data_IF_763949680652
#
_entry.id   IF_763949680652
#
_cell.length_a   1.000
_cell.length_b   1.000
_cell.length_c   1.000
_cell.angle_alpha   90.00
_cell.angle_beta   90.00
_cell.angle_gamma   90.00
#
_symmetry.space_group_name_H-M   'P 1'
#
loop_
_entity.id
_entity.type
_entity.pdbx_description
1 polymer ?
#
# COMPACT_ATOMS: atom_id res chain seq x y z
N UNK A 1 11.58 -14.92 -77.29
CA UNK A 1 10.46 -15.11 -76.11
C UNK A 1 11.65 -16.25 -75.04
N UNK A 2 11.18 -15.43 -73.82
CA UNK A 2 12.04 -15.71 -72.49
C UNK A 2 11.27 -17.62 -71.95
N UNK A 3 11.55 -18.33 -72.15
CA UNK A 3 11.60 -19.54 -71.47
C UNK A 3 11.13 -19.59 -70.19
N UNK A 4 9.84 -20.17 -69.35
CA UNK A 4 9.85 -19.86 -68.24
C UNK A 4 10.45 -21.51 -67.65
N UNK A 5 11.45 -21.19 -66.89
CA UNK A 5 11.89 -22.26 -66.62
C UNK A 5 11.33 -22.96 -65.52
N UNK A 6 10.56 -24.12 -65.18
CA UNK A 6 9.70 -24.52 -64.58
C UNK A 6 11.26 -24.99 -63.38
N UNK A 7 10.46 -24.79 -61.85
CA UNK A 7 10.99 -25.16 -60.70
C UNK A 7 10.95 -26.76 -60.70
N UNK A 8 12.10 -27.28 -60.10
CA UNK A 8 11.78 -28.44 -59.18
C UNK A 8 11.54 -28.69 -58.16
N UNK A 9 10.95 -29.97 -58.13
CA UNK A 9 10.16 -30.07 -56.73
C UNK A 9 11.22 -30.19 -55.60
N UNK A 10 12.15 -30.60 -55.58
CA UNK A 10 13.73 -30.48 -54.72
C UNK A 10 14.47 -29.42 -54.80
N UNK A 11 13.97 -28.05 -55.67
CA UNK A 11 14.07 -27.39 -55.25
C UNK A 11 13.52 -26.04 -54.29
N UNK A 12 12.17 -26.35 -54.29
CA UNK A 12 11.22 -26.26 -53.19
C UNK A 12 11.64 -26.71 -52.36
N UNK A 13 11.38 -27.97 -51.99
CA UNK A 13 11.47 -28.31 -50.80
C UNK A 13 13.38 -28.03 -50.17
N UNK A 14 14.30 -28.08 -50.65
CA UNK A 14 15.13 -27.68 -50.31
C UNK A 14 14.89 -25.84 -49.95
N UNK A 15 14.37 -24.95 -50.42
CA UNK A 15 13.94 -23.82 -50.20
C UNK A 15 13.09 -23.44 -48.53
N UNK A 16 12.18 -24.89 -48.56
CA UNK A 16 11.26 -24.57 -47.90
C UNK A 16 11.96 -25.25 -46.49
N UNK A 17 13.00 -26.22 -46.67
CA UNK A 17 13.43 -26.84 -45.30
C UNK A 17 14.91 -25.37 -44.67
N UNK A 18 15.27 -24.40 -45.70
CA UNK A 18 16.21 -23.19 -45.22
C UNK A 18 15.31 -22.40 -44.87
N UNK A 19 13.87 -21.95 -45.00
CA UNK A 19 13.11 -21.20 -44.79
C UNK A 19 12.87 -21.53 -43.41
N UNK A 20 12.21 -22.83 -43.17
CA UNK A 20 11.64 -23.33 -41.82
C UNK A 20 13.25 -22.88 -40.91
N UNK A 21 14.58 -23.16 -40.93
CA UNK A 21 15.24 -23.40 -40.31
C UNK A 21 15.51 -21.73 -39.74
N UNK A 22 15.55 -20.29 -41.10
CA UNK A 22 15.75 -19.26 -40.31
C UNK A 22 14.34 -18.75 -39.90
N UNK A 23 13.20 -19.04 -40.13
CA UNK A 23 12.29 -18.62 -39.39
C UNK A 23 12.02 -19.49 -38.10
N UNK A 24 12.73 -20.93 -37.47
CA UNK A 24 13.20 -20.98 -36.30
C UNK A 24 13.79 -20.31 -35.58
N UNK A 25 15.20 -19.81 -36.60
CA UNK A 25 16.22 -18.76 -35.47
C UNK A 25 15.71 -17.70 -35.22
N UNK A 26 14.70 -16.86 -36.12
CA UNK A 26 13.63 -15.38 -35.82
C UNK A 26 12.79 -15.80 -34.38
N UNK A 27 12.14 -17.07 -34.69
CA UNK A 27 11.00 -17.25 -33.88
C UNK A 27 11.98 -17.22 -32.18
N UNK A 28 13.05 -17.93 -31.91
CA UNK A 28 13.76 -17.77 -30.66
C UNK A 28 14.12 -16.44 -30.73
N UNK A 29 14.67 -15.16 -31.21
CA UNK A 29 15.36 -14.18 -30.95
C UNK A 29 13.90 -13.19 -30.72
N UNK A 30 12.83 -13.60 -31.13
CA UNK A 30 12.08 -12.79 -30.84
C UNK A 30 11.17 -13.11 -29.84
N UNK A 31 10.98 -14.78 -29.36
CA UNK A 31 10.25 -14.58 -27.90
C UNK A 31 11.33 -14.66 -26.90
N UNK A 32 12.59 -14.39 -26.86
CA UNK A 32 13.45 -14.22 -25.99
C UNK A 32 13.54 -12.54 -26.00
N UNK A 33 13.85 -11.50 -27.16
CA UNK A 33 12.94 -10.34 -26.79
C UNK A 33 11.94 -9.70 -26.20
N UNK A 34 10.98 -10.73 -26.92
CA UNK A 34 9.84 -10.49 -25.74
C UNK A 34 9.51 -10.45 -24.67
N UNK A 35 10.53 -11.12 -23.52
CA UNK A 35 10.50 -12.11 -22.66
C UNK A 35 11.12 -10.83 -22.04
N UNK A 36 12.29 -9.93 -22.40
CA UNK A 36 13.20 -9.46 -22.06
C UNK A 36 12.35 -8.11 -22.17
N UNK A 37 11.89 -7.47 -22.96
CA UNK A 37 10.90 -6.18 -22.99
C UNK A 37 9.88 -6.31 -21.93
N UNK A 38 8.77 -7.69 -21.94
CA UNK A 38 8.20 -7.16 -20.88
C UNK A 38 8.81 -7.88 -19.10
N UNK A 39 9.61 -8.08 -19.30
CA UNK A 39 10.37 -7.67 -17.70
C UNK A 39 10.66 -6.35 -17.34
N UNK A 40 11.44 -5.64 -18.45
CA UNK A 40 11.64 -4.52 -18.67
C UNK A 40 10.55 -3.38 -18.27
N UNK A 41 9.21 -3.42 -18.91
CA UNK A 41 8.32 -2.80 -19.07
C UNK A 41 7.54 -3.02 -17.29
N UNK A 42 7.61 -4.15 -17.12
CA UNK A 42 7.07 -4.59 -15.67
C UNK A 42 8.09 -4.14 -14.38
N UNK A 43 9.45 -4.16 -14.67
CA UNK A 43 10.09 -3.41 -13.54
C UNK A 43 9.87 -1.64 -13.44
N UNK A 44 9.46 -0.89 -14.87
CA UNK A 44 9.09 0.31 -14.47
C UNK A 44 7.70 1.02 -13.89
N UNK A 45 6.91 -0.20 -14.39
CA UNK A 45 5.62 0.39 -13.76
C UNK A 45 5.64 -0.40 -12.20
N UNK A 46 6.59 -1.32 -11.72
CA UNK A 46 6.59 -1.28 -9.69
C UNK A 46 7.30 -0.52 -9.75
N UNK A 47 8.38 0.04 -10.03
CA UNK A 47 9.14 1.03 -9.50
C UNK A 47 8.23 2.08 -9.70
N UNK A 48 7.38 2.33 -10.42
CA UNK A 48 6.11 3.57 -10.18
C UNK A 48 5.17 3.62 -9.17
N UNK A 49 4.69 2.34 -9.41
CA UNK A 49 3.86 1.73 -8.13
C UNK A 49 4.19 2.31 -7.16
N UNK A 50 5.45 1.93 -6.40
CA UNK A 50 6.07 1.41 -5.44
C UNK A 50 6.68 3.11 -5.35
N UNK A 51 6.88 4.13 -5.86
CA UNK A 51 7.54 5.25 -5.56
C UNK A 51 5.72 6.01 -4.89
N UNK A 52 4.97 5.90 -6.16
CA UNK A 52 3.63 6.50 -5.61
C UNK A 52 3.12 5.96 -4.85
N UNK A 53 3.24 4.48 -4.34
CA UNK A 53 2.47 4.19 -3.04
C UNK A 53 2.94 4.78 -1.66
N UNK A 54 4.49 4.35 -1.47
CA UNK A 54 5.39 4.63 -0.56
C UNK A 54 5.56 6.46 -0.70
N UNK A 55 5.39 7.28 -1.46
CA UNK A 55 4.84 8.73 -1.39
C UNK A 55 2.90 8.80 -0.58
N UNK A 56 2.34 8.12 -1.13
CA UNK A 56 1.15 8.05 -0.43
C UNK A 56 1.11 7.92 1.41
N UNK A 57 1.68 6.30 1.29
CA UNK A 57 1.76 6.34 2.91
C UNK A 57 2.73 7.12 4.13
N UNK A 58 3.72 7.51 3.18
CA UNK A 58 4.54 8.54 4.24
C UNK A 58 3.86 9.19 4.21
N UNK A 59 3.14 10.37 3.19
CA UNK A 59 2.46 11.44 3.77
C UNK A 59 1.09 11.57 4.80
N UNK A 60 0.02 10.34 4.25
CA UNK A 60 -0.96 9.57 5.22
C UNK A 60 -0.54 9.48 6.52
N UNK A 61 0.84 8.50 7.23
CA UNK A 61 1.37 8.58 8.19
C UNK A 61 1.59 9.82 9.02
N UNK A 62 2.28 10.65 8.23
CA UNK A 62 2.90 11.96 9.19
C UNK A 62 1.80 12.83 8.92
N UNK A 63 0.57 12.53 8.55
CA UNK A 63 -0.93 13.39 8.80
C UNK A 63 -1.41 12.53 10.18
N UNK A 64 -0.97 11.49 10.72
CA UNK A 64 -2.39 10.85 11.27
C UNK A 64 -1.91 11.64 12.77
N UNK A 65 -3.11 12.28 13.44
CA UNK A 65 -3.36 13.36 14.28
C UNK A 65 -4.50 12.51 15.02
N UNK A 66 -4.72 12.65 16.50
CA UNK A 66 -5.69 12.56 17.32
C UNK A 66 -6.74 13.48 17.08
N UNK A 67 -8.26 13.21 17.10
CA UNK A 67 -9.16 14.05 17.24
C UNK A 67 -9.30 15.06 18.19
N UNK A 68 -9.14 16.05 17.79
CA UNK A 68 -9.25 17.50 18.85
C UNK A 68 -10.06 18.41 18.23
N UNK A 69 -10.46 18.50 19.86
CA UNK A 69 -11.56 19.84 19.87
C UNK A 69 -10.78 21.30 19.99
N UNK A 70 -11.10 22.32 19.59
CA UNK A 70 -10.51 23.74 19.75
C UNK A 70 -11.14 24.88 19.95
N UNK A 71 -11.03 25.35 20.75
CA UNK A 71 -11.67 26.43 21.20
C UNK A 71 -10.35 27.73 21.11
N UNK A 72 -11.18 29.42 21.55
CA UNK A 72 -10.09 29.93 21.53
C UNK A 72 -8.99 30.36 21.74
N UNK A 73 -8.76 29.70 23.10
CA UNK A 73 -8.56 29.69 24.62
C UNK A 73 -7.70 28.37 24.85
N UNK A 74 -8.35 27.27 24.36
CA UNK A 74 -8.14 26.42 24.91
C UNK A 74 -8.07 24.96 23.54
N UNK A 75 -7.33 23.91 23.99
CA UNK A 75 -7.65 22.56 22.90
C UNK A 75 -7.61 21.59 23.86
N UNK A 76 -8.42 20.23 23.47
CA UNK A 76 -8.94 19.06 24.15
C UNK A 76 -8.51 18.29 23.49
N UNK A 77 -6.78 16.77 23.79
CA UNK A 77 -7.03 15.95 23.20
C UNK A 77 -7.32 14.84 23.69
N UNK A 78 -7.27 13.44 23.54
CA UNK A 78 -7.29 12.44 23.71
C UNK A 78 -6.35 11.84 24.93
N UNK A 79 -4.92 12.49 24.28
CA UNK A 79 -3.55 12.34 24.66
C UNK A 79 -3.66 12.91 26.39
N UNK A 80 -4.43 14.38 26.80
CA UNK A 80 -4.55 14.73 27.66
C UNK A 80 -5.45 13.95 28.62
N UNK A 81 -6.06 12.72 28.40
CA UNK A 81 -6.69 12.33 29.05
C UNK A 81 -6.19 11.56 30.17
N UNK A 82 -5.95 11.01 31.95
CA UNK A 82 -5.16 10.66 32.58
C UNK A 82 -5.09 9.11 32.58
N UNK A 83 -6.35 8.86 31.46
CA UNK A 83 -6.53 6.87 30.90
C UNK A 83 -5.69 7.03 29.69
N UNK A 84 -4.45 6.76 29.63
CA UNK A 84 -3.59 6.63 27.99
C UNK A 84 -4.26 5.49 27.40
N UNK A 85 -5.41 4.56 27.51
CA UNK A 85 -5.98 3.94 26.77
C UNK A 85 -7.36 4.71 25.55
N UNK A 86 -7.39 5.44 25.90
CA UNK A 86 -8.42 6.52 25.19
C UNK A 86 -7.63 7.22 24.21
N UNK A 87 -6.15 7.70 24.41
CA UNK A 87 -4.94 7.90 23.24
C UNK A 87 -5.03 6.86 22.32
N UNK A 88 -4.87 5.52 23.01
CA UNK A 88 -4.43 3.98 22.08
C UNK A 88 -5.40 3.87 21.15
N UNK A 89 -6.69 3.86 21.50
CA UNK A 89 -7.74 4.04 20.45
C UNK A 89 -6.90 4.40 18.89
N UNK A 90 -6.30 5.85 19.41
CA UNK A 90 -5.96 6.51 17.67
C UNK A 90 -5.13 6.22 17.25
N UNK A 91 -4.28 5.42 18.26
CA UNK A 91 -2.47 4.72 17.71
C UNK A 91 -2.80 4.04 16.44
N UNK A 92 -1.40 4.85 15.72
CA UNK A 92 -0.69 3.91 14.47
C UNK A 92 -0.76 2.15 15.07
N UNK A 93 -2.28 1.64 14.34
CA UNK A 93 -1.59 0.33 14.79
C UNK A 93 -0.99 -0.82 13.47
N UNK A 94 0.16 -1.52 13.82
CA UNK A 94 0.71 -2.24 12.84
C UNK A 94 0.05 -3.68 13.10
N UNK A 95 0.42 -4.64 12.18
CA UNK A 95 0.47 -6.26 12.71
C UNK A 95 1.43 -6.73 13.07
N UNK A 96 2.90 -6.48 12.98
CA UNK A 96 3.75 -6.82 13.64
C UNK A 96 4.72 -5.94 13.22
N UNK A 97 6.13 -5.65 14.19
CA UNK A 97 6.87 -4.90 13.83
C UNK A 97 8.38 -6.02 13.76
N UNK A 98 9.36 -5.31 12.77
CA UNK A 98 10.50 -6.40 12.85
C UNK A 98 10.72 -7.24 12.15
N UNK A 99 9.34 -7.78 11.48
CA UNK A 99 8.99 -9.09 10.86
C UNK A 99 8.80 -8.87 9.45
N UNK A 100 9.06 -9.68 8.43
CA UNK A 100 8.54 -9.82 7.35
C UNK A 100 7.10 -10.07 7.63
N UNK A 101 6.25 -9.78 6.64
CA UNK A 101 4.33 -9.97 6.28
C UNK A 101 4.42 -10.61 5.03
N UNK A 102 4.88 -11.43 4.84
CA UNK A 102 4.31 -12.34 3.66
C UNK A 102 2.74 -12.13 2.70
N UNK A 103 2.53 -12.26 1.64
CA UNK A 103 1.44 -12.22 1.07
C UNK A 103 0.29 -13.51 1.54
N UNK A 104 -0.81 -13.38 1.92
CA UNK A 104 -1.27 -14.67 2.52
C UNK A 104 -1.45 -15.24 1.29
N UNK A 105 -1.65 -16.72 1.45
CA UNK A 105 -2.17 -17.79 0.72
C UNK A 105 -3.43 -17.41 -0.18
N UNK A 106 -4.40 -17.36 1.05
CA UNK A 106 -6.02 -16.96 0.75
C UNK A 106 -6.50 -15.59 1.65
N UNK A 107 -7.35 -14.64 0.95
CA UNK A 107 -7.96 -13.84 1.07
C UNK A 107 -7.22 -12.50 1.65
N UNK A 108 -7.12 -11.64 2.90
CA UNK A 108 -6.52 -10.60 2.76
C UNK A 108 -6.17 -10.40 4.30
N UNK A 109 -5.19 -9.57 4.65
CA UNK A 109 -4.43 -9.31 5.55
C UNK A 109 -4.70 -8.00 6.17
N UNK A 110 -4.92 -7.27 6.93
CA UNK A 110 -5.14 -6.38 7.38
C UNK A 110 -3.54 -5.67 8.28
N UNK A 111 -2.89 -4.86 7.23
CA UNK A 111 -1.29 -4.35 8.03
C UNK A 111 -1.21 -3.31 8.62
N UNK A 112 -1.85 -2.61 8.66
CA UNK A 112 -1.74 -1.12 9.31
C UNK A 112 -2.93 -0.66 9.50
N UNK A 113 -3.05 0.31 10.32
CA UNK A 113 -4.50 1.08 11.24
C UNK A 113 -3.85 2.44 11.42
N UNK A 114 -4.29 3.51 10.79
CA UNK A 114 -4.42 5.01 11.55
C UNK A 114 -5.52 5.53 11.35
N UNK A 115 -5.54 6.74 11.86
CA UNK A 115 -6.51 7.77 11.78
C UNK A 115 -5.37 9.41 11.32
N UNK A 116 -6.70 10.26 10.79
CA UNK A 116 -6.12 11.53 10.27
C UNK A 116 -6.93 12.41 10.88
N UNK A 117 -6.98 13.21 11.23
CA UNK A 117 -8.11 14.15 12.18
C UNK A 117 -7.75 15.82 11.48
N UNK A 118 -8.70 16.30 11.49
CA UNK A 118 -8.86 17.88 11.18
C UNK A 118 -9.88 18.23 12.69
N UNK A 119 -9.30 19.39 13.36
CA UNK A 119 -10.09 19.47 14.78
C UNK A 119 -11.21 20.24 14.52
N UNK A 120 -12.13 19.74 15.17
CA UNK A 120 -13.23 20.08 15.63
C UNK A 120 -13.10 21.50 16.18
N UNK A 121 -14.26 22.79 15.84
CA UNK A 121 -13.85 23.81 16.30
C UNK A 121 -15.33 24.95 16.51
N UNK A 122 -15.96 24.20 17.71
CA UNK A 122 -17.69 24.55 18.46
C UNK A 122 -17.79 25.91 18.82
N UNK A 123 -18.88 26.62 18.37
CA UNK A 123 -19.85 25.93 17.83
C UNK A 123 -19.40 25.84 16.44
N UNK A 124 -18.80 26.19 15.61
CA UNK A 124 -18.40 27.08 14.46
C UNK A 124 -18.61 26.10 13.08
N UNK A 125 -17.34 24.95 13.63
CA UNK A 125 -17.42 23.66 12.15
C UNK A 125 -17.18 22.61 13.18
N UNK A 126 -17.61 21.23 12.41
CA UNK A 126 -17.59 20.30 12.54
C UNK A 126 -16.21 19.65 12.71
N UNK A 127 -15.85 18.58 12.83
CA UNK A 127 -14.38 17.94 12.83
C UNK A 127 -14.54 16.77 12.00
N UNK A 128 -13.57 16.64 11.43
CA UNK A 128 -13.21 14.98 10.50
C UNK A 128 -12.34 14.29 10.64
N UNK A 129 -12.58 13.28 10.61
CA UNK A 129 -11.75 11.89 11.05
C UNK A 129 -11.78 11.00 9.68
N UNK A 130 -10.67 10.40 8.88
CA UNK A 130 -10.47 9.78 8.69
C UNK A 130 -9.76 8.36 8.83
N UNK A 131 -10.44 6.99 8.56
CA UNK A 131 -10.04 6.12 9.03
C UNK A 131 -9.12 5.10 7.56
N UNK A 132 -7.97 5.30 7.82
CA UNK A 132 -7.17 4.38 7.28
C UNK A 132 -6.89 2.85 7.23
N UNK A 133 -7.14 1.80 6.83
CA UNK A 133 -6.63 0.58 6.79
C UNK A 133 -5.90 0.14 5.44
N UNK A 134 -4.46 -0.22 5.61
CA UNK A 134 -3.01 -0.79 4.83
C UNK A 134 -3.73 -2.41 4.90
N UNK A 135 -4.06 -3.14 3.45
CA UNK A 135 -4.72 -4.48 3.56
C UNK A 135 -3.65 -4.83 2.31
N UNK A 136 -3.16 -6.28 3.00
CA UNK A 136 -2.92 -7.06 1.87
C UNK A 136 -3.11 -8.37 1.24
N UNK A 137 -3.92 -8.05 0.17
CA UNK A 137 -4.83 -9.28 -0.38
C UNK A 137 -3.96 -10.04 -1.22
N UNK A 138 -4.26 -11.23 -1.13
CA UNK A 138 -4.22 -12.44 -2.05
C UNK A 138 -4.54 -11.88 -3.46
N UNK A 139 -3.54 -11.68 -4.62
CA UNK A 139 -3.97 -12.35 -6.00
C UNK A 139 -4.47 -13.73 -6.65
N UNK A 140 -5.55 -13.82 -6.61
CA UNK A 140 -5.71 -15.03 -7.38
C UNK A 140 -5.48 -15.32 -9.03
N UNK A 141 -4.80 -14.56 -9.24
CA UNK A 141 -4.33 -14.69 -11.12
C UNK A 141 -2.91 -15.46 -10.64
N UNK A 142 -2.13 -15.54 -9.35
CA UNK A 142 -0.82 -16.29 -9.24
C UNK A 142 -0.94 -17.37 -8.30
N UNK A 143 -1.83 -18.36 -8.37
CA UNK A 143 -2.06 -19.86 -7.26
C UNK A 143 -0.88 -20.06 -7.40
N UNK A 144 0.50 -20.49 -8.02
CA UNK A 144 1.57 -21.11 -8.10
C UNK A 144 2.49 -20.32 -7.39
N UNK A 145 2.52 -18.72 -6.84
CA UNK A 145 3.43 -18.01 -6.25
C UNK A 145 2.71 -17.04 -5.20
N UNK A 146 2.47 -16.88 -4.13
CA UNK A 146 1.72 -15.82 -3.18
C UNK A 146 2.08 -14.54 -3.62
N UNK A 147 1.68 -13.99 -4.51
CA UNK A 147 1.57 -12.64 -5.02
C UNK A 147 0.14 -11.63 -4.78
N UNK A 148 0.49 -10.92 -3.93
CA UNK A 148 -0.63 -9.74 -3.35
C UNK A 148 -0.99 -8.34 -4.14
N UNK A 149 -1.80 -7.76 -3.58
CA UNK A 149 -2.24 -6.28 -3.92
C UNK A 149 -2.28 -5.69 -3.11
N UNK A 150 -1.43 -4.68 -2.38
CA UNK A 150 -1.32 -3.87 -1.68
C UNK A 150 -2.55 -2.67 -1.62
N UNK A 151 -3.59 -2.75 -0.80
CA UNK A 151 -4.70 -1.94 -0.93
C UNK A 151 -4.99 -0.62 0.53
N UNK A 152 -5.10 0.60 -0.16
CA UNK A 152 -5.14 1.23 0.54
C UNK A 152 -7.41 1.69 0.68
N UNK A 153 -7.82 1.26 2.27
CA UNK A 153 -8.85 1.32 2.22
C UNK A 153 -9.04 2.81 3.35
N UNK A 154 -10.14 3.66 2.90
CA UNK A 154 -10.41 5.10 3.59
C UNK A 154 -12.02 5.12 3.74
N UNK A 155 -11.99 5.47 4.93
CA UNK A 155 -13.46 5.34 5.62
C UNK A 155 -13.60 6.89 6.22
N UNK A 156 -14.42 7.90 5.81
CA UNK A 156 -14.15 8.99 6.13
C UNK A 156 -15.80 9.63 6.88
N UNK A 157 -15.38 10.22 8.19
CA UNK A 157 -16.23 10.90 8.66
C UNK A 157 -16.31 12.37 9.54
N UNK A 158 -17.55 13.27 9.19
CA UNK A 158 -17.40 13.96 10.46
C UNK A 158 -17.79 13.59 11.67
N UNK A 159 -16.77 14.82 12.49
CA UNK A 159 -17.29 14.25 14.05
C UNK A 159 -17.78 15.65 14.82
N UNK A 160 -18.41 15.53 16.06
CA UNK A 160 -18.99 16.46 16.99
C UNK A 160 -18.47 15.96 18.34
N UNK A 161 -17.95 16.59 19.29
CA UNK A 161 -17.83 16.29 20.85
C UNK A 161 -18.98 17.23 21.79
N UNK A 162 -18.83 16.46 22.83
CA UNK A 162 -19.76 16.99 23.42
C UNK A 162 -18.96 17.38 25.37
N UNK A 163 -19.69 18.66 25.99
CA UNK A 163 -19.35 19.57 27.11
C UNK A 163 -18.74 18.55 28.14
N UNK A 164 -20.32 17.49 27.91
CA UNK A 164 -20.62 16.91 29.41
C UNK A 164 -19.42 15.61 29.44
N UNK A 165 -18.99 15.40 28.58
CA UNK A 165 -18.34 14.39 28.06
C UNK A 165 -16.42 15.00 27.81
N UNK A 166 -16.66 16.21 28.50
CA UNK A 166 -14.91 16.41 28.24
C UNK A 166 -14.43 16.67 26.94
N UNK A 167 -15.22 16.86 25.61
CA UNK A 167 -15.08 17.06 24.22
C UNK A 167 -13.92 16.05 23.87
N UNK A 168 -13.33 15.87 22.76
CA UNK A 168 -12.43 15.18 22.75
C UNK A 168 -11.29 14.27 23.22
N UNK A 169 -10.88 15.03 24.41
CA UNK A 169 -9.99 13.99 25.54
C UNK A 169 -10.81 13.40 26.19
N UNK A 170 -12.08 12.75 25.85
CA UNK A 170 -12.58 11.40 26.26
C UNK A 170 -12.58 10.43 25.13
N UNK A 171 -12.41 10.92 24.33
CA UNK A 171 -11.87 9.57 23.13
C UNK A 171 -13.73 9.27 22.60
N UNK A 172 -14.46 9.95 22.96
CA UNK A 172 -15.86 9.94 22.60
C UNK A 172 -16.36 10.61 21.18
N UNK A 173 -16.68 10.59 20.09
CA UNK A 173 -16.67 10.96 19.11
C UNK A 173 -18.15 10.61 18.44
N UNK A 174 -18.59 11.90 18.15
CA UNK A 174 -20.60 11.62 17.15
C UNK A 174 -20.20 11.87 15.85
N UNK A 175 -20.19 10.23 15.27
CA UNK A 175 -19.51 10.40 13.76
C UNK A 175 -20.69 10.42 12.98
N UNK A 176 -20.84 11.10 11.68
CA UNK A 176 -21.47 10.64 10.35
C UNK A 176 -20.76 10.60 9.51
N UNK A 177 -20.83 9.41 8.98
CA UNK A 177 -20.13 9.40 7.76
C UNK A 177 -20.17 9.89 6.29
N UNK A 178 -19.55 10.38 5.88
CA UNK A 178 -19.11 11.02 4.29
C UNK A 178 -18.88 10.22 3.28
N UNK A 179 -19.48 9.47 2.84
CA UNK A 179 -19.36 8.29 1.59
C UNK A 179 -18.68 8.98 0.55
N UNK A 180 -18.68 10.18 0.12
CA UNK A 180 -17.89 10.35 -1.23
C UNK A 180 -16.25 10.76 -0.95
N UNK A 181 -15.86 10.48 0.72
CA UNK A 181 -14.61 10.47 0.66
C UNK A 181 -13.98 9.36 1.25
N UNK A 182 -15.39 8.20 1.55
CA UNK A 182 -14.90 6.71 1.24
C UNK A 182 -14.20 5.86 -0.06
N UNK A 183 -13.45 5.07 -0.26
CA UNK A 183 -13.08 4.17 -0.98
C UNK A 183 -12.03 2.99 -0.73
N UNK A 184 -11.43 2.45 -1.90
CA UNK A 184 -10.92 1.82 -1.46
C UNK A 184 -9.68 1.80 -2.84
N UNK A 185 -8.29 1.70 -2.75
CA UNK A 185 -7.17 2.30 -4.04
C UNK A 185 -6.24 0.72 -3.59
N UNK A 186 -6.27 0.56 -5.01
CA UNK A 186 -5.02 -0.33 -5.14
C UNK A 186 -3.98 0.44 -5.22
N UNK A 187 -2.82 0.14 -4.19
CA UNK A 187 -1.41 0.82 -4.63
C UNK A 187 -0.35 0.57 -5.01
N UNK A 188 0.03 -1.42 -5.10
CA UNK A 188 0.67 -1.65 -5.81
C UNK A 188 0.51 -3.33 -5.94
N UNK A 189 0.73 -3.72 -6.92
CA UNK A 189 0.28 -5.04 -7.75
C UNK A 189 2.14 -6.04 -7.42
N UNK A 190 1.68 -7.46 -7.44
CA UNK A 190 2.45 -8.60 -7.46
C UNK A 190 3.29 -8.10 -5.87
N UNK A 191 2.88 -7.75 -4.97
CA UNK A 191 3.69 -7.41 -3.82
C UNK A 191 3.93 -8.82 -3.00
N UNK A 192 5.01 -9.03 -2.31
CA UNK A 192 5.70 -10.63 -1.88
C UNK A 192 6.00 -10.07 -0.35
N UNK A 193 5.88 -9.25 0.04
CA UNK A 193 6.13 -8.87 1.68
C UNK A 193 5.93 -7.35 2.07
N UNK A 194 5.35 -7.21 3.19
CA UNK A 194 5.75 -5.57 3.75
C UNK A 194 6.47 -6.09 4.84
N UNK A 195 7.36 -5.18 5.23
CA UNK A 195 7.64 -4.79 6.66
C UNK A 195 7.89 -3.72 7.42
N UNK A 196 7.57 -3.77 8.59
CA UNK A 196 7.25 -2.62 9.45
C UNK A 196 8.50 -2.73 10.12
N UNK A 197 9.04 -1.36 10.51
CA UNK A 197 10.47 -1.27 11.67
C UNK A 197 9.80 -0.28 12.60
N UNK A 198 9.59 -0.08 14.06
CA UNK A 198 9.67 1.33 14.60
C UNK A 198 11.16 0.99 15.87
N UNK A 199 11.12 2.98 15.11
CA UNK A 199 12.36 3.12 16.19
C UNK A 199 11.98 3.51 17.71
N UNK A 200 11.62 2.70 18.44
CA UNK A 200 11.49 2.61 19.68
C UNK A 200 10.68 1.28 20.39
N UNK A 201 9.78 1.59 21.43
CA UNK A 201 9.01 0.69 22.38
C UNK A 201 7.78 0.74 21.76
N UNK A 202 6.91 -0.65 21.46
CA UNK A 202 5.56 -0.80 21.22
C UNK A 202 5.00 -1.44 22.63
N UNK A 203 4.00 -1.27 22.75
CA UNK A 203 3.65 0.41 22.90
C UNK A 203 4.69 1.20 23.42
N UNK A 204 4.24 2.76 22.66
CA UNK A 204 4.91 4.20 23.73
C UNK A 204 4.57 4.17 25.20
N UNK A 205 5.16 4.62 25.85
CA UNK A 205 5.61 5.21 27.00
C UNK A 205 4.45 6.12 27.43
N UNK A 206 3.95 7.06 26.44
CA UNK A 206 3.27 8.07 26.56
C UNK A 206 2.55 8.49 25.37
N UNK A 207 1.70 9.14 25.34
CA UNK A 207 0.67 9.20 24.09
C UNK A 207 1.53 10.10 23.02
N UNK A 208 2.35 10.76 23.83
CA UNK A 208 3.22 12.24 22.76
C UNK A 208 4.27 11.38 22.68
N UNK A 209 5.08 10.03 22.96
CA UNK A 209 6.07 9.38 22.01
C UNK A 209 5.80 9.40 20.73
N UNK A 210 6.33 9.84 19.93
CA UNK A 210 6.30 9.92 18.77
C UNK A 210 7.47 9.59 18.00
N UNK A 211 6.84 7.98 17.30
CA UNK A 211 8.13 6.96 17.01
C UNK A 211 8.37 7.12 15.91
N UNK A 212 9.67 6.72 15.12
CA UNK A 212 9.70 6.62 13.50
C UNK A 212 9.30 5.65 12.92
N UNK A 213 8.18 5.00 12.20
CA UNK A 213 8.05 4.09 11.43
C UNK A 213 8.95 3.91 9.84
N UNK A 214 9.73 2.34 9.95
CA UNK A 214 9.98 2.74 8.44
C UNK A 214 9.15 1.58 7.72
N UNK A 215 8.56 1.65 6.34
CA UNK A 215 7.43 0.73 5.97
C UNK A 215 8.42 0.73 4.33
N UNK A 216 8.41 -0.77 4.27
CA UNK A 216 9.63 -1.54 3.24
C UNK A 216 8.25 -2.28 2.34
N UNK A 217 8.04 -2.16 1.35
CA UNK A 217 7.63 -3.10 0.30
C UNK A 217 8.25 -3.76 -1.07
N UNK A 218 8.05 -5.03 -0.71
CA UNK A 218 8.87 -5.96 -2.31
C UNK A 218 7.54 -6.66 -2.98
N UNK A 219 8.19 -5.82 -4.26
CA UNK A 219 6.98 -6.40 -5.24
C UNK A 219 8.34 -7.79 -5.96
N UNK A 220 7.24 -8.99 -6.74
CA UNK A 220 8.37 -10.24 -7.29
C UNK A 220 7.87 -9.76 -8.82
N UNK A 221 8.54 -10.07 -9.60
CA UNK A 221 8.01 -10.63 -11.27
C UNK A 221 7.27 -11.50 -10.87
N UNK A 222 6.11 -12.02 -11.48
CA UNK A 222 5.14 -13.84 -11.57
C UNK A 222 5.99 -14.18 -12.68
N UNK A 223 6.65 -14.08 -13.76
CA UNK A 223 7.51 -15.46 -14.55
C UNK A 223 8.98 -15.38 -14.08
N UNK A 224 9.72 -14.78 -12.96
CA UNK A 224 10.95 -14.88 -12.89
C UNK A 224 11.12 -14.60 -11.02
N UNK A 225 11.71 -15.32 -10.50
CA UNK A 225 11.72 -15.49 -9.07
C UNK A 225 13.08 -14.35 -8.48
N UNK A 226 13.48 -14.46 -9.87
CA UNK A 226 14.95 -13.10 -9.38
C UNK A 226 14.35 -12.37 -9.05
N UNK A 227 13.40 -11.48 -9.97
CA UNK A 227 13.58 -10.26 -10.44
C UNK A 227 12.52 -9.58 -9.35
N UNK A 228 12.88 -9.03 -8.45
CA UNK A 228 12.32 -7.94 -7.34
C UNK A 228 12.14 -6.27 -7.41
N UNK A 229 11.70 -5.87 -7.19
CA UNK A 229 11.59 -4.29 -6.81
C UNK A 229 11.62 -3.83 -4.89
N UNK A 230 12.47 -3.48 -4.80
CA UNK A 230 11.57 -3.32 -3.36
C UNK A 230 11.94 -1.47 -3.02
N UNK A 231 11.03 -1.12 -2.33
CA UNK A 231 10.86 0.86 -1.68
C UNK A 231 10.88 0.34 -0.48
N UNK A 232 11.67 1.88 0.49
CA UNK A 232 11.17 2.02 1.60
C UNK A 232 10.60 3.35 1.95
N UNK A 233 10.09 3.95 2.95
CA UNK A 233 9.91 5.05 3.91
C UNK A 233 10.35 5.16 5.17
N UNK A 234 10.82 6.09 5.97
CA UNK A 234 10.55 6.31 7.25
C UNK A 234 9.29 7.67 8.02
N UNK A 235 8.85 7.04 8.35
CA UNK A 235 7.48 8.68 8.42
C UNK A 235 7.27 8.65 10.33
N UNK A 236 7.34 9.39 10.55
CA UNK A 236 6.36 9.52 12.00
C UNK A 236 5.38 10.70 12.26
N UNK A 237 4.17 9.57 12.58
CA UNK A 237 3.00 9.82 12.83
C UNK A 237 3.06 10.92 14.19
N UNK A 238 2.10 11.68 13.93
CA UNK A 238 1.82 12.65 15.13
C UNK A 238 1.03 11.80 16.31
N UNK A 239 0.92 10.34 16.38
CA UNK A 239 0.11 9.96 17.27
C UNK A 239 1.39 8.50 18.01
N UNK A 240 1.01 8.01 19.25
CA UNK A 240 2.05 6.57 19.61
C UNK A 240 1.26 5.52 18.29
N UNK A 241 2.22 4.50 18.04
CA UNK A 241 2.55 3.32 17.70
C UNK A 241 2.01 2.30 18.36
N UNK A 242 1.63 1.41 17.84
CA UNK A 242 0.61 0.08 19.06
C UNK A 242 0.68 -1.54 17.86
N UNK A 243 0.82 -2.69 18.33
CA UNK A 243 0.28 -3.48 17.93
C UNK A 243 -1.23 -3.54 17.65
N UNK A 244 -1.92 -4.25 16.44
CA UNK A 244 -2.88 -4.68 16.25
C UNK A 244 -4.03 -5.74 17.18
#
# INVERSE_FOLDING_TARGET
>A
MREKRAFTLIEVVVACGILGLFMYGVYTLYTGGSKTAAKGQWINDAVNELRNATSVIHKSINSATYPTTMFTDKFYDPCDNTDKSVAAQFYLKILKDSEKIETPASGQTTLMKWVVSSPEKPPLSTGKITKHELILAFDAKYLTKPLGKLILKTEAFTFTTDAHNNYARSGKLNLTPISDESGVKTLVNNVLFVEFMVGGTIPPEKPVDFLPISVKICTGYPKDEKVVKENSIMATPQVGIDLL
#
